data_IF_797930645696
#
_entry.id   IF_797930645696
#
_cell.length_a   1.000
_cell.length_b   1.000
_cell.length_c   1.000
_cell.angle_alpha   90.00
_cell.angle_beta   90.00
_cell.angle_gamma   90.00
#
_symmetry.space_group_name_H-M   'P 1'
#
loop_
_entity.id
_entity.type
_entity.pdbx_description
1 polymer ?
#
# COMPACT_ATOMS: atom_id res chain seq x y z
N UNK A 1 -19.82 3.34 -7.60
CA UNK A 1 -19.67 2.82 -6.28
C UNK A 1 -19.07 4.22 -5.47
N UNK A 2 -19.90 3.90 -4.10
CA UNK A 2 -18.97 5.14 -3.08
C UNK A 2 -18.15 3.56 -2.30
N UNK A 3 -17.42 4.30 -1.54
CA UNK A 3 -16.57 3.44 -0.69
C UNK A 3 -17.29 3.05 0.44
N UNK A 4 -17.83 3.78 1.05
CA UNK A 4 -19.57 3.36 1.65
C UNK A 4 -20.27 2.08 1.47
N UNK A 5 -20.35 2.21 0.18
CA UNK A 5 -20.94 0.38 -0.62
C UNK A 5 -20.65 -0.58 -0.81
N UNK A 6 -19.14 -0.33 0.04
CA UNK A 6 -18.15 -2.12 -0.09
C UNK A 6 -18.25 -2.06 1.60
N UNK A 7 -18.40 -3.81 1.97
CA UNK A 7 -18.50 -4.04 2.96
C UNK A 7 -16.94 -3.99 3.75
N UNK A 8 -17.12 -4.14 4.87
CA UNK A 8 -15.70 -3.81 5.96
C UNK A 8 -14.83 -5.09 5.33
N UNK A 9 -15.44 -5.86 5.16
CA UNK A 9 -13.97 -7.26 4.85
C UNK A 9 -13.76 -7.11 3.51
N UNK A 10 -14.90 -6.80 2.63
CA UNK A 10 -14.05 -6.60 0.90
C UNK A 10 -13.09 -5.53 1.36
N UNK A 11 -13.62 -4.37 1.78
CA UNK A 11 -12.66 -3.11 2.07
C UNK A 11 -11.21 -3.94 2.39
N UNK A 12 -11.31 -4.34 3.24
CA UNK A 12 -10.04 -5.58 3.65
C UNK A 12 -8.86 -6.27 2.80
N UNK A 13 -10.15 -7.18 2.33
CA UNK A 13 -9.40 -8.14 1.01
C UNK A 13 -8.95 -7.13 0.09
N UNK A 14 -9.11 -5.92 -0.46
CA UNK A 14 -8.79 -4.98 -1.53
C UNK A 14 -7.58 -4.87 -0.75
N UNK A 15 -7.73 -3.67 -0.16
CA UNK A 15 -6.87 -3.17 0.73
C UNK A 15 -5.09 -3.86 0.58
N UNK A 16 -5.87 -5.30 1.29
CA UNK A 16 -4.60 -6.28 1.99
C UNK A 16 -4.19 -6.81 0.75
N UNK A 17 -4.80 -6.68 -0.40
CA UNK A 17 -4.46 -7.43 -2.20
C UNK A 17 -3.93 -6.59 -2.36
N UNK A 18 -3.93 -5.19 -2.77
CA UNK A 18 -3.09 -4.23 -3.32
C UNK A 18 -1.43 -4.11 -2.25
N UNK A 19 -1.97 -4.12 -0.89
CA UNK A 19 -0.53 -3.95 -0.47
C UNK A 19 0.63 -5.23 -0.81
N UNK A 20 -0.01 -6.21 -0.37
CA UNK A 20 0.95 -7.66 -1.10
C UNK A 20 1.56 -7.79 -2.08
N UNK A 21 0.64 -7.29 -3.10
CA UNK A 21 1.06 -7.18 -4.80
C UNK A 21 2.70 -6.29 -4.51
N UNK A 22 2.09 -4.97 -3.87
CA UNK A 22 2.98 -3.79 -3.47
C UNK A 22 4.68 -4.29 -3.11
N UNK A 23 4.41 -4.81 -2.01
CA UNK A 23 5.70 -5.47 -1.27
C UNK A 23 6.45 -7.11 -1.97
N UNK A 24 5.23 -7.59 -2.70
CA UNK A 24 6.07 -8.51 -3.63
C UNK A 24 6.63 -8.25 -5.04
N UNK A 25 6.31 -7.04 -5.42
CA UNK A 25 6.85 -6.58 -6.90
C UNK A 25 8.01 -5.37 -6.02
N UNK A 26 8.53 -4.79 -5.10
CA UNK A 26 9.02 -4.42 -4.20
C UNK A 26 9.30 -3.06 -4.45
N UNK A 27 7.96 -2.56 -4.81
CA UNK A 27 7.51 -1.22 -5.16
C UNK A 27 7.23 -0.54 -3.59
N UNK A 28 7.59 -0.75 -2.42
CA UNK A 28 7.25 -0.27 -0.90
C UNK A 28 7.82 1.32 -1.12
N UNK A 29 8.87 1.44 -1.57
CA UNK A 29 9.23 3.20 -1.02
C UNK A 29 8.69 4.28 -1.97
N UNK A 30 8.17 3.70 -2.80
CA UNK A 30 7.69 4.08 -4.49
C UNK A 30 6.19 4.06 -4.12
N UNK A 31 5.52 3.19 -3.39
CA UNK A 31 4.22 3.24 -3.57
C UNK A 31 3.78 3.56 -2.47
N UNK A 32 4.82 3.86 -1.15
CA UNK A 32 4.72 5.34 0.22
C UNK A 32 4.35 6.31 -0.30
N UNK A 33 5.40 7.05 -1.47
CA UNK A 33 5.64 8.64 -1.75
C UNK A 33 4.77 8.54 -2.64
N UNK A 34 3.97 8.09 -3.14
CA UNK A 34 3.04 8.22 -4.14
C UNK A 34 1.19 8.43 -3.22
N UNK A 35 1.35 7.39 -2.90
CA UNK A 35 -0.06 7.41 -1.70
C UNK A 35 -0.05 8.38 -1.03
N UNK A 36 1.12 9.00 -0.12
CA UNK A 36 1.52 10.00 0.91
C UNK A 36 0.87 11.08 0.02
N UNK A 37 1.36 11.52 -1.08
CA UNK A 37 1.52 12.69 -2.39
C UNK A 37 -0.60 12.55 -2.57
N UNK A 38 -0.70 11.98 -2.45
CA UNK A 38 -2.52 11.79 -2.59
C UNK A 38 -3.57 12.05 -1.96
N UNK A 39 -3.11 12.29 -0.39
CA UNK A 39 -3.57 12.87 0.42
C UNK A 39 -3.80 14.01 0.60
N UNK A 40 -3.19 14.97 0.09
CA UNK A 40 -3.38 16.61 0.03
C UNK A 40 -4.85 16.81 -1.29
N UNK A 41 -4.31 16.16 -2.21
CA UNK A 41 -4.96 16.14 -3.06
C UNK A 41 -6.76 15.45 -3.59
N UNK A 42 -7.44 16.36 -2.89
CA UNK A 42 -8.52 16.31 -3.15
C UNK A 42 -9.75 16.81 -3.70
N UNK A 43 -8.56 17.14 -5.06
CA UNK A 43 -9.58 17.32 -6.03
C UNK A 43 -8.91 16.81 -7.72
N UNK A 44 -8.28 15.98 -7.27
CA UNK A 44 -7.61 15.32 -8.42
C UNK A 44 -7.73 13.80 -8.37
N UNK A 45 -8.43 12.96 -7.72
CA UNK A 45 -8.56 11.55 -7.60
C UNK A 45 -9.01 10.83 -8.70
N UNK A 46 -9.90 11.73 -9.52
CA UNK A 46 -10.72 11.19 -10.25
C UNK A 46 -9.92 10.90 -11.52
N UNK A 47 -8.92 11.85 -11.60
CA UNK A 47 -8.00 11.71 -12.90
C UNK A 47 -6.77 11.07 -12.49
N UNK A 48 -6.29 10.96 -11.26
CA UNK A 48 -5.56 10.23 -10.85
C UNK A 48 -5.54 8.86 -11.27
N UNK A 49 -6.89 8.33 -10.71
CA UNK A 49 -7.92 7.03 -11.11
C UNK A 49 -7.46 6.30 -12.54
N UNK A 50 -7.96 7.41 -13.32
CA UNK A 50 -7.93 7.26 -15.01
C UNK A 50 -7.05 7.11 -15.28
N UNK A 51 -5.39 7.74 -15.16
CA UNK A 51 -3.73 7.84 -15.18
C UNK A 51 -3.46 6.31 -14.86
N UNK A 52 -4.11 6.04 -13.45
CA UNK A 52 -3.72 4.18 -13.17
C UNK A 52 -4.33 3.04 -13.78
N UNK A 53 -5.12 3.67 -14.50
CA UNK A 53 -5.96 2.46 -15.19
C UNK A 53 -5.59 1.39 -15.91
N UNK A 54 -4.59 1.57 -16.43
CA UNK A 54 -3.81 0.64 -17.58
C UNK A 54 -3.09 -0.27 -16.36
N UNK A 55 -2.31 0.31 -15.06
CA UNK A 55 -1.58 -0.54 -14.06
C UNK A 55 -2.45 -1.49 -13.33
N UNK A 56 -3.79 -0.81 -13.23
CA UNK A 56 -4.72 -1.28 -12.19
C UNK A 56 -5.01 -2.49 -12.69
N UNK A 57 -5.93 -2.50 -13.85
CA UNK A 57 -6.19 -3.71 -14.51
C UNK A 57 -5.39 -4.46 -15.12
N UNK A 58 -4.08 -4.43 -14.97
CA UNK A 58 -2.79 -5.36 -15.67
C UNK A 58 -2.94 -6.29 -14.38
N UNK A 59 -3.27 -5.35 -12.93
CA UNK A 59 -2.56 -6.35 -11.70
C UNK A 59 -3.82 -7.20 -11.30
N UNK A 60 -4.86 -6.31 -11.33
CA UNK A 60 -6.41 -6.98 -10.63
C UNK A 60 -7.39 -7.66 -11.89
N UNK A 61 -9.02 -8.14 -11.54
CA UNK A 61 -9.94 -7.88 -12.60
C UNK A 61 -10.37 -6.57 -12.80
N UNK A 62 -10.80 -6.62 -14.50
CA UNK A 62 -11.65 -5.12 -14.57
C UNK A 62 -13.01 -4.56 -13.26
N UNK A 63 -13.50 -5.96 -12.93
CA UNK A 63 -14.67 -5.75 -11.92
C UNK A 63 -14.30 -4.87 -10.76
N UNK A 64 -12.94 -5.42 -10.35
CA UNK A 64 -12.82 -4.70 -9.21
C UNK A 64 -12.07 -3.18 -9.67
N UNK A 65 -12.06 -2.39 -10.33
CA UNK A 65 -11.38 -1.39 -10.97
C UNK A 65 -12.26 0.02 -9.93
N UNK A 66 -13.85 -0.59 -10.11
CA UNK A 66 -14.57 0.70 -9.56
C UNK A 66 -14.44 0.56 -8.38
N UNK A 67 -14.36 -0.67 -7.35
CA UNK A 67 -14.28 -0.54 -5.90
C UNK A 67 -13.09 -0.07 -5.50
N UNK A 68 -11.65 -1.00 -6.18
CA UNK A 68 -10.30 0.17 -5.56
C UNK A 68 -10.44 1.67 -6.04
N UNK A 69 -10.94 2.31 -7.03
CA UNK A 69 -11.02 3.56 -7.46
C UNK A 69 -11.98 4.19 -5.95
N UNK A 70 -13.26 4.10 -5.82
CA UNK A 70 -13.56 4.44 -4.67
C UNK A 70 -12.87 4.26 -3.47
N UNK A 71 -12.29 3.22 -2.99
CA UNK A 71 -11.87 2.80 -1.84
C UNK A 71 -10.55 3.97 -1.83
N UNK A 72 -10.11 4.17 -3.03
CA UNK A 72 -8.50 5.22 -2.80
C UNK A 72 -8.74 6.64 -2.66
N UNK A 73 -10.22 6.89 -3.16
CA UNK A 73 -10.46 8.30 -3.30
C UNK A 73 -10.78 8.51 -1.31
N UNK A 74 -10.97 7.76 -0.73
CA UNK A 74 -11.62 8.36 0.83
C UNK A 74 -9.59 7.50 1.27
N UNK A 75 -9.42 9.11 2.45
CA UNK A 75 -7.73 9.47 2.65
C UNK A 75 -8.12 8.61 3.80
N UNK A 76 -8.79 8.00 4.66
CA UNK A 76 -8.57 6.90 5.52
C UNK A 76 -8.37 5.84 5.18
N UNK A 77 -9.29 5.68 3.80
CA UNK A 77 -8.23 4.21 3.09
C UNK A 77 -7.20 4.11 2.85
N UNK A 78 -6.36 5.27 2.53
CA UNK A 78 -5.20 5.65 1.79
C UNK A 78 -4.19 5.42 2.90
N UNK A 79 -4.47 5.78 4.10
CA UNK A 79 -3.85 5.67 5.35
C UNK A 79 -3.61 4.07 5.90
N UNK A 80 -4.64 3.39 5.86
CA UNK A 80 -4.98 2.19 6.16
C UNK A 80 -3.95 1.33 5.08
N UNK A 81 -4.14 1.74 3.81
CA UNK A 81 -2.96 1.09 2.76
C UNK A 81 -1.71 0.86 3.32
N UNK A 82 -1.53 2.38 3.63
CA UNK A 82 0.19 2.93 3.46
C UNK A 82 0.45 2.04 4.64
N UNK A 83 -0.13 1.93 5.77
CA UNK A 83 0.15 1.08 7.12
C UNK A 83 0.44 -0.53 6.63
N UNK A 84 -0.36 -0.86 5.56
CA UNK A 84 -0.86 -2.60 5.46
C UNK A 84 0.18 -2.80 4.49
N UNK A 85 1.14 -1.59 3.69
CA UNK A 85 2.49 -2.10 3.09
C UNK A 85 3.56 -2.32 4.03
N UNK A 86 3.42 -1.06 4.97
CA UNK A 86 4.70 -1.01 5.91
C UNK A 86 4.90 -2.66 6.64
N UNK A 87 3.48 -2.68 7.34
CA UNK A 87 3.52 -3.60 7.98
C UNK A 87 4.20 -5.25 7.40
N UNK A 88 3.54 -5.23 6.30
CA UNK A 88 4.30 -6.54 5.24
C UNK A 88 5.10 -6.50 4.58
N UNK A 89 5.83 -5.34 4.19
CA UNK A 89 7.46 -5.14 4.14
C UNK A 89 8.36 -5.26 5.50
N UNK A 90 8.04 -5.06 6.51
CA UNK A 90 8.42 -5.38 7.48
C UNK A 90 8.51 -6.87 8.35
N UNK A 91 7.18 -7.70 7.92
CA UNK A 91 7.03 -8.84 8.23
C UNK A 91 8.17 -9.95 6.59
N UNK A 92 8.20 -9.10 5.88
CA UNK A 92 9.04 -9.76 4.15
C UNK A 92 10.65 -9.68 4.92
N UNK A 93 10.92 -8.73 5.53
CA UNK A 93 12.23 -8.29 5.91
C UNK A 93 12.64 -9.08 6.58
N UNK A 94 12.11 -10.14 7.79
CA UNK A 94 12.16 -10.36 8.53
C UNK A 94 12.35 -10.04 9.76
N UNK A 95 13.25 -10.45 10.82
CA UNK A 95 13.68 -9.89 12.42
C UNK A 95 15.47 -9.70 12.02
N UNK A 96 15.68 -8.12 11.94
CA UNK A 96 16.68 -7.34 12.07
C UNK A 96 17.50 -7.88 13.00
N UNK A 97 18.06 -8.66 12.52
CA UNK A 97 19.28 -9.43 13.55
C UNK A 97 20.90 -8.55 13.73
N UNK A 98 20.06 -7.75 14.95
CA UNK A 98 21.23 -7.18 15.41
C UNK A 98 22.60 -7.62 15.45
N UNK A 99 23.36 -8.09 14.69
CA UNK A 99 24.86 -8.87 14.51
C UNK A 99 25.67 -7.79 13.40
N UNK A 100 26.49 -6.74 14.61
CA UNK A 100 27.80 -6.51 14.52
C UNK A 100 28.14 -5.20 15.50
N UNK A 101 28.73 -5.81 16.68
CA UNK A 101 29.57 -4.19 16.97
C UNK A 101 29.46 -3.84 18.39
N UNK A 102 29.97 -5.06 19.43
CA UNK A 102 30.65 -4.94 20.62
C UNK A 102 31.05 -6.33 21.58
N UNK A 103 31.74 -6.72 20.41
CA UNK A 103 32.82 -7.61 21.68
C UNK A 103 34.64 -8.00 21.27
N UNK A 104 35.42 -6.94 21.41
CA UNK A 104 36.63 -6.86 20.86
C UNK A 104 37.45 -5.66 21.47
N UNK A 105 37.28 -5.44 22.65
CA UNK A 105 38.61 -5.15 23.40
C UNK A 105 38.62 -6.29 24.75
N UNK A 106 39.86 -6.77 24.22
CA UNK A 106 40.57 -8.06 25.24
C UNK A 106 41.38 -7.23 26.38
N UNK A 107 41.20 -8.07 27.35
CA UNK A 107 41.88 -7.92 28.62
C UNK A 107 43.49 -8.38 28.73
N UNK A 108 44.04 -7.63 29.35
CA UNK A 108 45.66 -7.40 29.25
C UNK A 108 46.12 -6.36 30.57
#
# INVERSE_FOLDING_TARGET
MFASDITPERKTEILTRIARKTVELRLTPVAIVLLESTKPLSFVGSQLMVFFQPIIMALFPFHQYDEIAALLEDRANIEILIQTIEQLEEERRGPKTESEGENGQTKV
#
